data_IF_981959574923
#
_entry.id   IF_981959574923
#
_cell.length_a   1.000
_cell.length_b   1.000
_cell.length_c   1.000
_cell.angle_alpha   90.00
_cell.angle_beta   90.00
_cell.angle_gamma   90.00
#
_symmetry.space_group_name_H-M   'P 1'
#
loop_
_entity.id
_entity.type
_entity.pdbx_description
1 polymer ?
#
# COMPACT_ATOMS: atom_id res chain seq x y z
N UNK A 1 3.69 -32.98 -7.96
CA UNK A 1 2.09 -32.49 -8.33
C UNK A 1 2.34 -31.52 -6.56
N UNK A 2 2.45 -30.47 -6.72
CA UNK A 2 2.15 -29.45 -5.43
C UNK A 2 1.70 -28.36 -6.33
N UNK A 3 0.77 -28.25 -6.24
CA UNK A 3 0.16 -27.21 -6.53
C UNK A 3 -0.62 -26.27 -5.43
N UNK A 4 -0.08 -25.80 -4.46
CA UNK A 4 -0.26 -24.67 -3.49
C UNK A 4 0.46 -23.65 -3.69
N UNK A 5 -0.41 -22.70 -4.69
CA UNK A 5 0.32 -21.00 -4.81
C UNK A 5 0.42 -20.54 -3.85
N UNK A 6 1.66 -19.82 -3.62
CA UNK A 6 1.20 -18.09 -2.72
C UNK A 6 0.74 -17.44 -3.12
N UNK A 7 -0.04 -17.51 -4.03
CA UNK A 7 -0.73 -16.16 -5.10
C UNK A 7 -1.75 -15.77 -4.22
N UNK A 8 -1.94 -14.76 -3.91
CA UNK A 8 -3.03 -13.59 -3.60
C UNK A 8 -3.33 -13.08 -4.50
N UNK A 9 -4.86 -12.37 -5.04
CA UNK A 9 -5.56 -12.25 -6.25
C UNK A 9 -5.00 -12.34 -7.08
N UNK A 10 -4.52 -13.53 -7.40
CA UNK A 10 -3.90 -13.97 -8.77
C UNK A 10 -2.20 -14.04 -8.97
N UNK A 11 -1.52 -12.98 -8.11
CA UNK A 11 -0.30 -12.53 -7.95
C UNK A 11 0.49 -13.56 -7.16
N UNK A 12 1.80 -13.84 -7.84
CA UNK A 12 2.58 -15.21 -6.92
C UNK A 12 3.89 -13.87 -6.20
N UNK A 13 3.60 -13.85 -4.64
CA UNK A 13 4.53 -12.96 -3.94
C UNK A 13 5.69 -13.28 -3.69
N UNK A 14 6.28 -14.66 -4.17
CA UNK A 14 7.55 -15.10 -3.90
C UNK A 14 8.57 -14.25 -4.20
N UNK A 15 10.00 -14.12 -3.46
CA UNK A 15 10.78 -13.40 -4.02
C UNK A 15 10.13 -11.98 -3.85
N UNK A 16 9.14 -11.28 -3.50
CA UNK A 16 8.78 -9.83 -3.35
C UNK A 16 9.80 -9.61 -1.70
N UNK A 17 10.05 -8.36 -1.62
CA UNK A 17 11.16 -7.30 -1.02
C UNK A 17 10.98 -6.32 -0.50
N UNK A 18 10.05 -5.65 -1.42
CA UNK A 18 9.27 -4.48 -1.15
C UNK A 18 8.05 -4.82 -1.53
N UNK A 19 7.01 -3.70 -0.93
CA UNK A 19 5.40 -3.92 -0.72
C UNK A 19 5.62 -1.99 -1.04
N UNK A 20 5.08 -1.73 -2.27
CA UNK A 20 4.46 -0.04 -2.31
C UNK A 20 2.81 -0.19 -2.54
N UNK A 21 2.35 0.89 -1.94
CA UNK A 21 1.38 1.37 -1.31
C UNK A 21 0.52 2.60 -2.23
N UNK A 22 -0.41 2.85 -2.51
CA UNK A 22 -1.29 3.54 -2.93
C UNK A 22 -2.02 4.05 -1.67
N UNK A 23 -2.54 4.89 -1.62
CA UNK A 23 -3.30 5.30 -0.58
C UNK A 23 -5.00 5.41 -0.82
N UNK A 24 -5.45 6.59 -1.05
CA UNK A 24 -6.68 6.85 -2.18
C UNK A 24 -7.19 6.00 -2.11
N UNK A 25 -8.30 5.44 -1.63
CA UNK A 25 -9.88 3.85 -2.22
C UNK A 25 -8.38 2.75 -2.26
N UNK A 26 -7.26 2.77 -1.62
CA UNK A 26 -6.29 1.59 -1.51
C UNK A 26 -6.37 1.06 -0.71
N UNK A 27 -5.37 1.94 0.77
CA UNK A 27 -4.95 1.45 1.97
C UNK A 27 -5.80 2.06 3.12
N UNK A 28 -6.87 2.89 2.25
CA UNK A 28 -8.00 3.46 3.30
C UNK A 28 -9.39 3.49 2.14
N UNK A 29 -10.31 3.88 2.75
CA UNK A 29 -11.19 3.78 2.34
C UNK A 29 -11.81 5.50 1.40
N UNK A 30 -11.45 6.92 2.32
CA UNK A 30 -11.10 7.77 1.35
C UNK A 30 -10.92 7.85 0.25
N UNK A 31 -11.53 8.56 -0.78
CA UNK A 31 -10.95 8.72 -2.25
C UNK A 31 -10.61 10.09 -2.37
N UNK A 32 -10.05 10.91 -1.34
CA UNK A 32 -8.90 11.91 -2.00
C UNK A 32 -9.01 12.78 -0.61
N UNK A 33 -7.48 12.14 0.28
CA UNK A 33 -7.64 12.39 1.33
C UNK A 33 -6.93 14.06 1.02
N UNK A 34 -6.75 14.84 0.30
CA UNK A 34 -5.89 16.09 0.09
C UNK A 34 -7.22 17.00 -0.04
N UNK A 35 -8.71 16.61 0.07
CA UNK A 35 -9.76 16.98 -0.05
C UNK A 35 -9.84 17.54 1.66
N UNK A 36 -9.84 17.13 2.87
CA UNK A 36 -9.74 17.17 3.89
C UNK A 36 -8.82 18.14 4.94
N UNK A 37 -9.89 18.48 5.71
CA UNK A 37 -9.15 19.88 6.56
C UNK A 37 -8.59 19.29 7.90
N UNK A 38 -7.27 19.29 8.41
CA UNK A 38 -7.01 19.15 9.08
C UNK A 38 -6.99 19.88 10.67
N UNK A 39 -6.89 19.69 12.02
CA UNK A 39 -6.16 18.74 12.28
C UNK A 39 -6.95 17.18 12.72
N UNK A 40 -6.28 15.91 12.25
CA UNK A 40 -7.06 14.83 12.20
C UNK A 40 -6.86 14.52 13.71
N UNK A 41 -7.95 13.82 14.13
CA UNK A 41 -7.84 12.67 15.27
C UNK A 41 -8.56 11.49 15.49
N UNK A 42 -7.93 10.40 16.02
CA UNK A 42 -7.96 9.11 16.27
C UNK A 42 -9.79 9.43 16.76
N UNK A 43 -10.53 8.75 16.06
CA UNK A 43 -11.53 8.12 16.88
C UNK A 43 -11.78 6.79 16.39
N UNK A 44 -11.38 5.50 16.29
CA UNK A 44 -11.03 4.25 16.07
C UNK A 44 -9.05 3.63 16.32
N UNK A 45 -9.02 2.86 16.38
CA UNK A 45 -7.83 1.81 15.93
C UNK A 45 -7.31 2.21 14.70
N UNK A 46 -8.05 1.79 13.81
CA UNK A 46 -7.86 2.37 11.94
C UNK A 46 -8.45 3.10 11.64
N UNK A 47 -8.91 4.13 12.50
CA UNK A 47 -9.86 5.10 12.01
C UNK A 47 -9.66 6.60 12.34
N UNK A 48 -9.16 7.56 11.74
CA UNK A 48 -9.27 8.65 11.87
C UNK A 48 -10.52 9.88 11.23
N UNK A 49 -10.69 11.28 11.75
CA UNK A 49 -11.64 12.46 11.79
C UNK A 49 -10.78 13.20 11.25
N UNK A 50 -11.33 14.18 10.09
CA UNK A 50 -10.91 15.21 10.21
C UNK A 50 -11.68 16.62 11.17
N UNK A 51 -11.11 17.45 10.67
CA UNK A 51 -12.06 18.84 12.03
C UNK A 51 -13.26 18.63 11.55
N UNK A 52 -13.52 18.57 10.16
CA UNK A 52 -15.29 18.24 9.57
C UNK A 52 -15.88 17.32 10.25
N UNK A 53 -15.41 16.29 10.77
CA UNK A 53 -15.78 15.09 11.07
C UNK A 53 -15.85 13.97 10.00
N UNK A 54 -14.87 14.48 8.95
CA UNK A 54 -14.94 13.55 7.61
C UNK A 54 -14.07 12.76 7.72
N UNK A 55 -14.22 10.91 7.79
CA UNK A 55 -14.10 10.24 8.11
C UNK A 55 -12.87 9.63 7.34
N UNK A 56 -11.96 8.95 8.01
CA UNK A 56 -10.73 8.28 6.60
C UNK A 56 -10.76 7.05 7.80
N UNK A 57 -10.91 5.58 7.09
CA UNK A 57 -10.75 4.06 7.70
C UNK A 57 -9.40 3.25 6.84
N UNK A 58 -9.08 2.67 7.79
CA UNK A 58 -7.81 1.70 6.98
C UNK A 58 -8.93 0.59 6.17
N UNK A 59 -8.53 -0.10 5.29
CA UNK A 59 -9.22 -1.28 4.66
C UNK A 59 -8.86 -2.54 5.78
N UNK A 60 -9.92 -3.31 5.68
CA UNK A 60 -9.26 -4.24 6.97
C UNK A 60 -8.45 -5.22 6.72
N UNK A 61 -7.89 -5.25 7.84
CA UNK A 61 -6.33 -5.83 8.25
C UNK A 61 -5.29 -5.37 7.56
N UNK A 62 -5.48 -4.07 7.08
CA UNK A 62 -4.17 -3.47 6.23
C UNK A 62 -2.97 -2.92 7.37
N UNK A 63 -3.77 -2.53 8.43
CA UNK A 63 -2.39 -2.30 9.73
C UNK A 63 -1.55 -3.41 10.34
N UNK A 64 -2.47 -4.52 10.04
CA UNK A 64 -1.71 -5.89 10.58
C UNK A 64 -0.90 -6.56 9.14
N UNK A 65 -1.21 -6.17 8.22
CA UNK A 65 -0.87 -6.48 6.94
C UNK A 65 0.72 -5.72 7.24
N UNK A 66 0.79 -4.45 7.43
CA UNK A 66 1.86 -3.48 7.21
C UNK A 66 2.88 -4.23 8.76
N UNK A 67 2.48 -4.11 9.58
CA UNK A 67 2.71 -4.62 10.72
C UNK A 67 3.80 -6.34 10.29
N UNK A 68 2.76 -7.39 10.13
CA UNK A 68 3.05 -8.44 9.60
C UNK A 68 4.82 -8.33 8.82
N UNK A 69 4.22 -7.37 7.39
CA UNK A 69 5.41 -7.47 6.43
C UNK A 69 6.45 -6.94 6.85
N UNK A 70 6.31 -6.04 7.80
CA UNK A 70 7.68 -5.26 8.55
C UNK A 70 8.47 -6.03 9.61
N UNK A 71 7.86 -6.89 10.25
CA UNK A 71 8.17 -7.94 11.19
C UNK A 71 8.70 -8.79 10.66
N UNK A 72 8.64 -9.37 9.61
CA UNK A 72 9.42 -10.11 8.15
C UNK A 72 10.27 -9.79 7.35
N UNK A 73 10.65 -8.22 7.53
CA UNK A 73 11.92 -7.41 7.07
C UNK A 73 11.60 -7.36 5.50
N UNK A 74 10.45 -7.53 5.26
CA UNK A 74 9.82 -6.49 3.99
C UNK A 74 10.24 -5.21 4.13
N UNK A 75 10.81 -4.04 3.12
CA UNK A 75 10.92 -2.55 3.19
C UNK A 75 9.27 -2.43 2.78
N UNK A 76 8.52 -1.94 2.97
CA UNK A 76 7.56 -0.91 3.04
C UNK A 76 7.60 0.67 2.42
N UNK A 77 7.09 0.79 1.66
CA UNK A 77 6.81 2.20 0.41
C UNK A 77 5.19 2.63 0.48
N UNK A 78 5.36 4.19 0.21
CA UNK A 78 3.88 4.60 -0.45
C UNK A 78 4.47 5.32 -1.34
N UNK A 79 3.69 4.88 -2.45
CA UNK A 79 3.43 5.68 -3.68
C UNK A 79 2.29 6.37 -4.35
N UNK A 80 1.84 8.02 -3.61
CA UNK A 80 0.69 8.59 -3.69
C UNK A 80 0.53 9.57 -4.36
N UNK A 81 -0.51 9.93 -4.96
CA UNK A 81 -1.48 10.99 -5.89
C UNK A 81 -2.02 11.88 -4.67
N UNK A 82 -1.22 12.79 -3.89
CA UNK A 82 -1.90 13.62 -3.19
C UNK A 82 -0.80 14.70 -2.60
N UNK A 83 -1.46 16.07 -2.15
CA UNK A 83 -0.87 17.01 -1.33
C UNK A 83 -0.19 16.32 -0.24
N UNK A 84 1.30 16.42 -0.07
CA UNK A 84 2.23 15.29 0.58
C UNK A 84 2.19 16.04 2.00
N UNK A 85 1.79 16.79 2.15
CA UNK A 85 1.23 17.28 4.34
C UNK A 85 0.13 16.93 4.67
N UNK A 86 -0.83 16.73 3.71
CA UNK A 86 -2.03 15.66 3.93
C UNK A 86 -1.94 14.83 4.53
N UNK A 87 -1.15 13.99 3.59
CA UNK A 87 -1.56 12.71 3.29
C UNK A 87 -0.97 12.45 4.75
N UNK A 88 0.45 13.03 5.04
CA UNK A 88 1.61 12.30 6.01
C UNK A 88 1.03 12.35 7.18
N UNK A 89 -0.10 13.45 7.34
CA UNK A 89 -0.62 14.09 8.56
C UNK A 89 -1.68 12.79 9.12
N UNK A 90 -2.09 12.63 7.79
CA UNK A 90 -3.29 11.52 8.17
C UNK A 90 -2.46 10.12 8.08
N UNK A 91 -1.57 9.45 7.88
CA UNK A 91 -0.79 8.63 8.12
C UNK A 91 -0.31 8.50 9.65
N UNK A 92 0.42 9.67 10.16
CA UNK A 92 0.42 10.05 11.16
C UNK A 92 -0.14 10.07 12.41
N UNK A 93 -1.69 10.62 12.32
CA UNK A 93 -2.70 10.02 12.89
C UNK A 93 -2.88 8.77 12.87
N UNK A 94 -2.91 8.09 12.06
CA UNK A 94 -3.30 6.61 12.19
C UNK A 94 -2.13 5.82 12.63
N UNK A 95 -1.33 6.56 13.07
CA UNK A 95 0.33 5.76 13.50
C UNK A 95 0.92 4.67 12.78
N UNK A 96 0.91 5.19 11.45
CA UNK A 96 1.78 4.06 10.35
C UNK A 96 2.60 5.10 9.78
N UNK A 97 3.09 6.49 10.24
CA UNK A 97 4.33 6.45 9.13
C UNK A 97 5.53 6.10 9.76
N UNK A 98 5.61 5.24 10.74
CA UNK A 98 7.18 4.80 11.06
C UNK A 98 7.07 3.26 10.64
N UNK A 99 6.26 2.70 10.02
CA UNK A 99 6.18 1.76 9.30
C UNK A 99 6.98 1.94 7.89
N UNK A 100 6.42 2.42 7.06
CA UNK A 100 6.86 2.73 6.06
C UNK A 100 8.55 3.45 5.91
N UNK A 101 9.50 2.33 5.14
CA UNK A 101 10.75 3.05 4.89
C UNK A 101 11.20 4.15 3.76
N UNK A 102 9.87 4.34 3.01
CA UNK A 102 10.39 5.27 1.96
C UNK A 102 8.59 5.92 1.76
N UNK A 103 8.15 7.21 2.10
CA UNK A 103 6.99 7.45 1.42
C UNK A 103 7.66 8.65 0.06
N UNK A 104 6.89 8.39 -0.97
CA UNK A 104 7.17 9.62 -1.80
C UNK A 104 5.30 9.88 -2.04
N UNK A 105 4.73 11.06 -1.80
CA UNK A 105 3.72 11.72 -1.95
C UNK A 105 3.46 13.04 -3.04
N UNK A 106 3.24 12.89 -4.11
CA UNK A 106 3.27 13.86 -5.22
C UNK A 106 1.99 14.39 -5.53
N UNK A 107 1.75 15.86 -5.71
CA UNK A 107 0.63 16.17 -6.60
C UNK A 107 0.29 16.17 -7.94
N UNK A 108 0.59 14.96 -8.46
CA UNK A 108 0.58 14.42 -9.92
C UNK A 108 0.05 12.78 -10.04
N UNK A 109 -0.49 12.88 -10.89
CA UNK A 109 -0.58 11.05 -11.36
C UNK A 109 0.37 10.17 -11.47
N UNK A 110 1.55 11.13 -11.64
CA UNK A 110 2.72 9.56 -12.42
C UNK A 110 3.32 8.95 -11.39
N UNK A 111 2.68 7.68 -10.84
CA UNK A 111 3.52 6.92 -10.19
C UNK A 111 4.69 6.10 -10.61
N UNK A 112 5.17 6.32 -11.84
CA UNK A 112 5.92 5.59 -12.45
C UNK A 112 7.53 6.40 -11.97
N UNK A 113 7.37 7.81 -12.11
CA UNK A 113 8.17 8.18 -11.68
C UNK A 113 8.35 8.36 -9.90
N UNK A 114 7.48 8.25 -8.82
CA UNK A 114 6.95 8.13 -7.57
C UNK A 114 8.34 6.64 -7.55
N UNK A 115 7.48 5.56 -8.02
CA UNK A 115 8.23 4.46 -7.88
C UNK A 115 9.97 4.52 -8.51
N UNK A 116 10.29 4.89 -9.59
CA UNK A 116 11.57 5.50 -10.00
C UNK A 116 12.61 6.39 -8.48
N UNK A 117 11.52 6.55 -8.10
CA UNK A 117 12.47 7.70 -6.27
C UNK A 117 12.13 6.23 -5.45
N UNK A 118 11.19 5.72 -4.97
CA UNK A 118 11.25 4.48 -4.21
C UNK A 118 12.60 3.72 -4.67
N UNK A 119 12.51 2.89 -5.96
CA UNK A 119 13.71 2.30 -5.90
C UNK A 119 15.12 2.50 -5.76
N UNK A 120 15.02 4.47 -5.66
CA UNK A 120 16.96 5.04 -5.86
C UNK A 120 17.11 4.51 -4.36
N UNK A 121 16.08 5.10 -3.31
CA UNK A 121 16.06 4.85 -1.78
C UNK A 121 16.18 3.39 -1.32
N UNK A 122 15.63 2.71 -2.29
CA UNK A 122 15.55 1.46 -1.51
C UNK A 122 16.82 0.31 -2.94
N UNK A 123 17.32 -0.31 -2.04
CA UNK A 123 18.18 -1.20 -2.77
C UNK A 123 17.17 -2.63 -3.13
N UNK A 124 16.23 -2.37 -3.93
CA UNK A 124 15.70 -3.59 -4.39
C UNK A 124 14.80 -3.57 -6.09
N UNK A 125 15.37 -4.64 -6.74
CA UNK A 125 15.08 -4.36 -7.95
C UNK A 125 13.88 -4.36 -8.39
N UNK A 126 13.11 -4.20 -9.52
CA UNK A 126 11.33 -4.00 -9.70
C UNK A 126 11.10 -5.40 -9.19
N UNK A 127 11.71 -6.48 -10.18
CA UNK A 127 11.30 -8.06 -10.23
C UNK A 127 10.94 -8.45 -8.47
N UNK A 128 11.15 -7.68 -7.96
CA UNK A 128 11.64 -8.06 -5.86
C UNK A 128 10.36 -7.46 -5.43
N UNK A 129 9.34 -6.41 -6.40
CA UNK A 129 8.50 -5.63 -6.13
C UNK A 129 7.43 -5.92 -5.83
N UNK A 130 6.47 -5.60 -5.35
CA UNK A 130 5.03 -5.09 -5.27
C UNK A 130 4.31 -3.86 -5.29
N UNK A 131 3.54 -3.62 -6.27
CA UNK A 131 3.21 -2.76 -6.47
C UNK A 131 1.19 -2.74 -6.23
N UNK A 132 1.05 -2.03 -5.73
CA UNK A 132 -1.01 -2.18 -4.93
C UNK A 132 -1.32 -0.71 -5.29
N UNK A 133 -2.37 -1.15 -6.21
CA UNK A 133 -2.97 0.68 -6.39
C UNK A 133 -4.75 0.10 -6.96
N UNK A 134 -5.17 1.44 -6.97
CA UNK A 134 -6.88 0.86 -7.21
C UNK A 134 -7.49 1.34 -8.89
N UNK A 135 -6.58 2.61 -9.18
CA UNK A 135 -6.42 2.97 -10.32
C UNK A 135 -5.96 2.15 -12.23
N UNK A 136 -7.42 2.13 -12.36
CA UNK A 136 -6.76 0.82 -13.38
C UNK A 136 -5.71 1.98 -14.72
N UNK A 137 -6.03 3.31 -14.64
CA UNK A 137 -4.76 3.67 -16.22
C UNK A 137 -3.62 3.90 -15.10
N UNK A 138 -3.50 4.49 -13.73
CA UNK A 138 -1.68 3.96 -13.41
C UNK A 138 -1.06 2.50 -13.49
N UNK A 139 -2.45 1.87 -13.19
CA UNK A 139 -1.46 -0.03 -13.02
C UNK A 139 -1.03 -0.02 -14.61
N UNK A 140 -2.01 0.50 -15.55
CA UNK A 140 -1.40 0.58 -16.94
C UNK A 140 -0.27 1.22 -17.32
N UNK A 141 -0.23 2.63 -16.79
CA UNK A 141 1.31 3.29 -16.70
C UNK A 141 2.48 2.85 -16.32
N UNK A 142 2.26 2.01 -15.28
CA UNK A 142 3.35 1.52 -14.18
C UNK A 142 3.82 0.06 -15.06
N UNK A 143 2.84 -0.72 -15.53
CA UNK A 143 3.25 -1.97 -16.44
C UNK A 143 4.29 -1.89 -17.39
N UNK A 144 3.54 -0.46 -18.14
CA UNK A 144 4.32 -0.20 -19.70
C UNK A 144 5.60 -0.01 -18.98
N UNK A 145 6.10 0.99 -18.03
CA UNK A 145 6.92 1.16 -17.43
C UNK A 145 8.23 -0.24 -16.76
N UNK A 146 7.58 -0.93 -15.79
CA UNK A 146 7.88 -1.59 -15.09
C UNK A 146 7.74 -3.29 -15.24
N UNK A 147 8.24 -4.01 -16.16
CA UNK A 147 7.62 -5.77 -16.60
C UNK A 147 7.68 -6.22 -15.72
N UNK A 148 8.86 -5.89 -15.34
CA UNK A 148 8.69 -7.50 -13.97
C UNK A 148 8.68 -6.70 -12.70
N UNK A 149 8.02 -5.80 -12.55
CA UNK A 149 7.71 -5.05 -11.38
C UNK A 149 5.95 -6.42 -10.84
N UNK A 150 5.51 -6.64 -9.77
CA UNK A 150 4.46 -7.44 -9.22
C UNK A 150 3.43 -6.05 -9.53
N UNK A 151 1.70 -6.57 -9.53
CA UNK A 151 1.41 -5.51 -9.63
C UNK A 151 -0.22 -5.56 -8.89
N UNK A 152 -0.89 -5.57 -7.94
CA UNK A 152 -2.40 -6.12 -7.79
C UNK A 152 -3.12 -4.76 -8.01
N UNK A 153 -3.85 -4.67 -8.88
CA UNK A 153 -4.95 -4.10 -9.14
C UNK A 153 -6.34 -4.00 -7.93
N UNK A 154 -6.07 -3.24 -6.71
CA UNK A 154 -7.09 -2.97 -5.38
C UNK A 154 -8.38 -2.73 -6.17
N UNK A 155 -9.57 -3.66 -6.19
CA UNK A 155 -10.79 -3.18 -6.26
C UNK A 155 -11.63 -2.74 -5.12
N UNK A 156 -12.61 -2.21 -5.33
CA UNK A 156 -13.15 -1.91 -4.41
C UNK A 156 -14.21 -2.67 -3.30
N UNK A 157 -14.68 -3.81 -4.46
CA UNK A 157 -15.33 -4.97 -4.17
C UNK A 157 -14.47 -6.04 -3.19
N UNK A 158 -13.14 -5.89 -3.17
CA UNK A 158 -11.72 -6.37 -3.23
C UNK A 158 -11.76 -6.14 -1.05
N UNK A 159 -12.93 -5.66 -0.63
CA UNK A 159 -12.17 -4.82 0.79
C UNK A 159 -11.45 -5.77 2.04
N UNK A 160 -11.49 -7.53 1.47
CA UNK A 160 -10.41 -8.04 2.33
C UNK A 160 -9.16 -8.47 1.43
N UNK A 161 -8.81 -8.21 0.50
CA UNK A 161 -7.59 -8.35 0.18
C UNK A 161 -6.05 -8.56 0.76
N UNK A 162 -6.20 -6.98 2.08
CA UNK A 162 -5.00 -7.65 3.10
C UNK A 162 -5.03 -8.80 3.81
N UNK A 163 -6.48 -8.73 4.28
CA UNK A 163 -6.79 -9.71 5.47
C UNK A 163 -5.93 -11.21 4.29
N UNK A 164 -6.34 -11.63 2.88
CA UNK A 164 -6.09 -12.20 1.83
C UNK A 164 -4.52 -12.59 2.15
N UNK A 165 -3.97 -11.47 1.82
CA UNK A 165 -2.23 -11.41 1.96
C UNK A 165 -2.08 -11.76 3.73
N UNK A 166 -2.46 -11.38 4.08
CA UNK A 166 -2.19 -11.60 5.88
C UNK A 166 -2.35 -13.42 6.20
N UNK A 167 -3.33 -13.45 5.82
CA UNK A 167 -3.30 -15.28 5.76
C UNK A 167 -2.36 -15.92 4.99
N UNK A 168 -2.00 -15.88 3.56
CA UNK A 168 -1.14 -16.61 2.51
C UNK A 168 0.10 -16.09 2.95
N UNK A 169 0.71 -15.15 3.73
CA UNK A 169 2.26 -15.05 4.20
C UNK A 169 2.43 -15.56 5.39
N UNK A 170 1.26 -16.26 6.29
CA UNK A 170 1.62 -16.86 7.91
C UNK A 170 1.20 -18.42 7.29
N UNK A 171 1.13 -18.87 6.01
CA UNK A 171 1.02 -20.01 5.54
C UNK A 171 1.85 -20.77 4.92
N UNK A 172 3.16 -19.32 4.21
CA UNK A 172 4.46 -19.77 3.78
C UNK A 172 5.12 -20.14 4.70
N UNK A 173 4.77 -19.64 5.33
CA UNK A 173 5.79 -20.22 7.20
C UNK A 173 5.61 -21.65 7.28
N UNK A 174 4.33 -22.01 7.44
CA UNK A 174 4.56 -23.35 8.00
C UNK A 174 4.78 -24.74 6.77
N UNK A 175 5.33 -23.95 5.71
CA UNK A 175 5.30 -24.62 4.60
C UNK A 175 6.68 -25.15 4.46
N UNK A 176 8.11 -24.28 5.26
CA UNK A 176 9.33 -23.98 4.63
C UNK A 176 9.91 -24.57 6.35
#
# INVERSE_FOLDING_TARGET
MDFWGSDVAGVDIRGVKLVVFDLDNTLWDHPDVSSTIPPYRRVGLDDIADSRGERIRLRPCARRLLEELKARGFKLAVASWNYPQLALRALEALGLLQLFDVIVVEPHPNKDLMLEKIFREVEVKEGEALFIDDNPAIIEGVRRRYRCLKVIRFRGEEQHLFCEMLRALRRLEQSG
#
